data_IF_593632035457
#
_entry.id   IF_593632035457
#
_cell.length_a   1.000
_cell.length_b   1.000
_cell.length_c   1.000
_cell.angle_alpha   90.00
_cell.angle_beta   90.00
_cell.angle_gamma   90.00
#
_symmetry.space_group_name_H-M   'P 1'
#
loop_
_entity.id
_entity.type
_entity.pdbx_description
1 polymer ?
#
# COMPACT_ATOMS: atom_id res chain seq x y z
N UNK A 1 -3.45 -37.19 70.30
CA UNK A 1 -2.71 -36.38 69.86
C UNK A 1 -1.52 -36.66 68.30
N UNK A 2 -2.33 -36.91 67.11
CA UNK A 2 -3.48 -35.40 66.41
C UNK A 2 -2.59 -34.14 66.14
N UNK A 3 -2.91 -33.92 65.22
CA UNK A 3 -2.49 -32.46 64.75
C UNK A 3 -1.29 -31.73 64.43
N UNK A 4 -0.76 -31.05 63.07
CA UNK A 4 -1.45 -31.49 61.90
C UNK A 4 -0.22 -30.64 61.02
N UNK A 5 -0.95 -31.25 59.40
CA UNK A 5 0.92 -30.80 58.90
C UNK A 5 0.15 -29.50 58.50
N UNK A 6 1.21 -28.67 57.76
CA UNK A 6 0.80 -27.46 57.45
C UNK A 6 1.49 -27.57 56.25
N UNK A 7 0.12 -28.08 54.80
CA UNK A 7 0.86 -27.91 53.47
C UNK A 7 0.66 -26.78 53.15
N UNK A 8 1.63 -25.67 53.10
CA UNK A 8 1.54 -24.60 52.14
C UNK A 8 1.78 -24.88 51.00
N UNK A 9 0.87 -25.31 50.42
CA UNK A 9 0.82 -25.14 48.72
C UNK A 9 1.28 -24.04 48.11
N UNK A 10 2.03 -23.69 47.84
CA UNK A 10 2.78 -22.53 46.56
C UNK A 10 1.77 -22.19 45.42
N UNK A 11 0.59 -21.71 45.19
CA UNK A 11 -0.26 -21.21 44.83
C UNK A 11 1.15 -20.13 43.92
N UNK A 12 1.71 -20.67 42.61
CA UNK A 12 2.58 -20.02 41.78
C UNK A 12 1.37 -18.69 41.49
N UNK A 13 1.31 -17.76 41.72
CA UNK A 13 0.98 -16.66 41.01
C UNK A 13 1.05 -16.58 39.83
N UNK A 14 0.63 -17.04 38.69
CA UNK A 14 1.21 -16.94 36.87
C UNK A 14 0.98 -15.46 37.25
N UNK A 15 2.74 -14.35 36.91
CA UNK A 15 2.57 -13.43 36.21
C UNK A 15 2.04 -12.93 35.30
N UNK A 16 0.81 -12.03 35.23
CA UNK A 16 0.00 -11.80 34.29
C UNK A 16 1.07 -11.44 32.77
N UNK A 17 0.81 -12.31 32.03
CA UNK A 17 1.84 -12.14 30.56
C UNK A 17 1.45 -10.52 30.46
N UNK A 18 2.70 -9.77 29.44
CA UNK A 18 3.21 -8.64 28.96
C UNK A 18 2.53 -8.07 28.23
N UNK A 19 1.51 -9.06 26.87
CA UNK A 19 0.72 -8.70 25.85
C UNK A 19 0.03 -9.76 25.58
N UNK A 20 -1.06 -9.06 25.32
CA UNK A 20 -2.62 -9.81 25.05
C UNK A 20 -2.57 -9.30 23.57
N UNK A 21 -2.86 -10.17 22.70
CA UNK A 21 -3.67 -10.23 20.95
C UNK A 21 -4.93 -10.56 21.11
N UNK A 22 -5.88 -9.56 20.94
CA UNK A 22 -7.05 -10.28 20.78
C UNK A 22 -7.41 -10.06 18.87
N UNK A 23 -7.82 -11.47 18.62
CA UNK A 23 -8.24 -11.35 17.36
C UNK A 23 -9.25 -11.18 17.06
N UNK A 24 -9.89 -10.62 15.54
CA UNK A 24 -11.17 -10.44 15.52
C UNK A 24 -11.95 -11.43 15.66
N UNK A 25 -13.39 -12.27 16.01
CA UNK A 25 -13.99 -12.94 15.83
C UNK A 25 -14.32 -13.76 14.51
N UNK A 26 -14.00 -13.40 13.46
CA UNK A 26 -14.09 -13.75 12.08
C UNK A 26 -12.74 -14.88 11.52
N UNK A 27 -11.48 -14.38 12.39
CA UNK A 27 -10.38 -15.30 12.20
C UNK A 27 -10.41 -16.43 12.97
N UNK A 28 -11.90 -16.83 13.86
CA UNK A 28 -11.81 -17.73 14.54
C UNK A 28 -10.12 -18.20 15.70
N UNK A 29 -9.64 -17.46 15.62
CA UNK A 29 -8.59 -17.86 16.86
C UNK A 29 -8.74 -17.30 18.02
N UNK A 30 -8.66 -18.07 19.26
CA UNK A 30 -8.60 -17.51 20.77
C UNK A 30 -7.42 -16.62 20.67
N UNK A 31 -7.70 -15.71 22.00
CA UNK A 31 -6.90 -14.35 22.52
C UNK A 31 -5.38 -14.83 23.14
N UNK A 32 -4.21 -14.25 22.15
CA UNK A 32 -2.81 -14.62 22.55
C UNK A 32 -2.07 -13.98 23.59
N UNK A 33 -1.83 -14.64 24.62
CA UNK A 33 -1.30 -13.91 25.91
C UNK A 33 0.34 -14.46 25.47
N UNK A 34 1.18 -13.76 25.92
CA UNK A 34 2.50 -13.22 25.52
C UNK A 34 3.68 -12.56 26.33
N UNK A 35 4.95 -13.45 26.62
CA UNK A 35 5.86 -12.87 27.53
C UNK A 35 6.64 -11.54 26.75
N UNK A 36 7.26 -10.41 27.25
CA UNK A 36 8.41 -9.37 26.94
C UNK A 36 8.94 -9.88 25.76
N UNK A 37 9.52 -11.37 25.73
CA UNK A 37 10.73 -11.96 25.13
C UNK A 37 9.93 -12.06 24.07
N UNK A 38 8.35 -12.77 24.19
CA UNK A 38 7.67 -13.15 22.98
C UNK A 38 7.24 -12.51 21.67
N UNK A 39 6.85 -11.07 22.89
CA UNK A 39 6.14 -9.95 22.03
C UNK A 39 6.59 -9.08 20.79
N UNK A 40 6.40 -9.49 20.03
CA UNK A 40 7.52 -8.76 18.47
C UNK A 40 8.65 -9.80 18.13
N UNK A 41 8.45 -10.82 18.64
CA UNK A 41 9.13 -11.95 17.48
C UNK A 41 8.06 -12.10 16.85
N UNK A 42 8.36 -11.63 15.37
CA UNK A 42 8.14 -12.18 14.02
C UNK A 42 9.30 -12.67 13.38
N UNK A 43 8.92 -14.57 13.78
CA UNK A 43 10.12 -15.10 12.86
C UNK A 43 9.97 -14.92 11.53
N UNK A 44 10.33 -13.83 10.71
CA UNK A 44 9.93 -14.05 9.42
C UNK A 44 11.29 -14.52 8.63
N UNK A 45 11.33 -15.87 7.38
CA UNK A 45 12.45 -16.17 7.18
C UNK A 45 13.04 -15.04 6.30
N UNK A 46 14.83 -15.03 5.94
CA UNK A 46 15.37 -13.89 5.83
C UNK A 46 16.05 -14.59 3.54
N UNK A 47 15.12 -13.71 3.12
CA UNK A 47 15.73 -13.88 1.75
C UNK A 47 17.43 -13.58 1.72
N UNK A 48 17.34 -14.33 0.30
CA UNK A 48 19.30 -14.98 0.20
C UNK A 48 19.16 -13.57 -0.65
N UNK A 49 20.66 -12.96 -0.84
CA UNK A 49 21.16 -11.87 -1.73
C UNK A 49 21.94 -12.90 -2.91
N UNK A 50 22.03 -11.94 -4.01
CA UNK A 50 22.81 -12.49 -5.36
C UNK A 50 24.21 -11.89 -5.94
N UNK A 51 25.34 -12.21 -6.67
CA UNK A 51 26.65 -12.07 -5.93
C UNK A 51 27.38 -11.71 -7.42
N UNK A 52 26.80 -11.34 -8.51
CA UNK A 52 27.64 -10.65 -9.65
C UNK A 52 27.82 -9.40 -10.38
N UNK A 53 28.58 -8.97 -10.50
CA UNK A 53 28.04 -7.04 -10.17
C UNK A 53 28.43 -6.41 -11.57
N UNK A 54 29.15 -6.88 -13.02
CA UNK A 54 29.22 -6.51 -14.33
C UNK A 54 29.94 -7.59 -15.10
N UNK A 55 29.62 -8.50 -15.79
CA UNK A 55 30.15 -9.28 -17.01
C UNK A 55 29.46 -8.55 -18.25
N UNK A 56 29.58 -7.71 -19.32
CA UNK A 56 29.20 -6.18 -18.65
C UNK A 56 27.81 -5.96 -18.85
N UNK A 57 27.47 -6.87 -20.12
CA UNK A 57 25.90 -6.76 -20.67
C UNK A 57 25.68 -7.86 -21.28
N UNK A 58 24.02 -8.36 -21.24
CA UNK A 58 24.19 -10.24 -22.07
C UNK A 58 23.80 -9.79 -23.43
N UNK A 59 23.71 -8.45 -24.18
CA UNK A 59 23.13 -8.03 -25.47
C UNK A 59 23.38 -7.10 -26.23
N UNK A 60 23.36 -7.25 -27.40
CA UNK A 60 23.55 -6.14 -28.36
C UNK A 60 23.21 -4.56 -28.17
N UNK A 61 21.77 -4.96 -27.45
CA UNK A 61 21.07 -3.83 -27.35
C UNK A 61 20.96 -2.79 -25.67
N UNK A 62 21.33 -3.92 -24.98
CA UNK A 62 21.52 -3.01 -23.92
C UNK A 62 23.12 -2.06 -23.79
N UNK A 63 23.75 -1.89 -25.03
CA UNK A 63 24.83 -0.86 -25.39
C UNK A 63 24.74 0.45 -25.92
N UNK A 64 23.83 0.18 -27.06
CA UNK A 64 22.97 0.88 -27.65
C UNK A 64 21.89 2.00 -26.48
N UNK A 65 21.50 1.71 -25.91
CA UNK A 65 21.00 2.34 -24.65
C UNK A 65 21.62 2.43 -24.07
N UNK A 66 23.09 2.31 -23.14
CA UNK A 66 23.90 2.87 -22.42
C UNK A 66 24.17 4.57 -22.88
N UNK A 67 24.61 4.01 -24.44
CA UNK A 67 24.72 5.76 -24.72
C UNK A 67 23.75 6.54 -25.18
N UNK A 68 22.67 6.91 -25.65
CA UNK A 68 21.65 7.82 -25.33
C UNK A 68 21.16 8.18 -24.20
N UNK A 69 20.90 7.38 -23.03
CA UNK A 69 21.28 7.50 -21.56
C UNK A 69 22.02 8.21 -20.97
N UNK A 70 23.53 8.80 -21.67
CA UNK A 70 24.48 9.54 -21.29
C UNK A 70 24.20 10.42 -22.11
N UNK A 71 23.95 10.60 -23.37
CA UNK A 71 23.56 12.06 -24.14
C UNK A 71 23.03 13.09 -23.90
N UNK A 72 21.89 12.36 -23.05
CA UNK A 72 20.45 13.34 -22.44
C UNK A 72 20.60 14.12 -21.16
N UNK A 73 22.03 13.33 -20.28
CA UNK A 73 21.91 14.09 -19.13
C UNK A 73 21.11 13.15 -18.24
N UNK A 74 20.54 12.26 -18.47
CA UNK A 74 19.84 11.37 -17.72
C UNK A 74 20.55 10.40 -16.69
N UNK A 75 19.81 10.73 -15.55
CA UNK A 75 20.04 10.16 -14.67
C UNK A 75 19.81 8.71 -14.69
N UNK A 76 20.71 7.46 -14.98
CA UNK A 76 20.00 5.93 -14.72
C UNK A 76 18.67 5.83 -14.90
N UNK A 77 17.91 6.48 -13.98
CA UNK A 77 16.57 6.19 -13.91
C UNK A 77 15.13 6.54 -14.86
N UNK A 78 15.56 8.20 -15.76
CA UNK A 78 14.95 7.96 -16.91
C UNK A 78 14.90 7.01 -17.78
N UNK A 79 16.39 6.53 -17.97
CA UNK A 79 16.98 5.73 -18.67
C UNK A 79 16.56 4.22 -18.68
N UNK A 80 16.28 3.84 -17.56
CA UNK A 80 15.42 2.52 -17.27
C UNK A 80 14.05 2.96 -17.74
N UNK A 81 13.54 3.85 -17.25
CA UNK A 81 12.06 3.99 -16.98
C UNK A 81 11.68 3.94 -18.76
N UNK A 82 12.45 4.66 -19.80
CA UNK A 82 12.22 4.46 -21.89
C UNK A 82 12.29 2.69 -21.94
N UNK A 83 13.14 2.25 -21.64
CA UNK A 83 13.55 0.67 -22.00
C UNK A 83 12.71 0.01 -21.41
N UNK A 84 12.21 -0.29 -19.93
CA UNK A 84 11.26 -1.02 -19.66
C UNK A 84 9.87 -0.69 -20.53
N UNK A 85 9.14 0.21 -20.39
CA UNK A 85 7.77 1.19 -20.84
C UNK A 85 8.02 0.24 -22.19
N UNK A 86 9.24 0.41 -23.28
CA UNK A 86 9.31 0.20 -24.35
C UNK A 86 9.26 -1.72 -24.56
N UNK A 87 9.88 -1.98 -23.21
CA UNK A 87 9.33 -3.79 -23.56
C UNK A 87 8.22 -4.31 -22.82
N UNK A 88 7.79 -3.42 -22.21
CA UNK A 88 5.87 -4.19 -21.88
C UNK A 88 5.12 -3.38 -22.46
N UNK A 89 5.28 -2.23 -23.66
CA UNK A 89 4.49 -2.08 -24.63
C UNK A 89 4.19 -3.11 -25.63
N UNK A 90 5.21 -3.67 -26.41
CA UNK A 90 5.45 -4.14 -27.18
C UNK A 90 4.98 -6.02 -26.94
N UNK A 91 4.96 -6.43 -25.41
CA UNK A 91 4.79 -7.44 -25.23
C UNK A 91 3.22 -7.41 -25.11
N UNK A 92 2.30 -6.30 -25.37
CA UNK A 92 0.95 -6.23 -24.49
C UNK A 92 0.76 -5.96 -22.87
N UNK A 93 2.28 -5.28 -22.19
CA UNK A 93 2.28 -5.94 -20.54
C UNK A 93 2.63 -4.68 -20.00
N UNK A 94 2.17 -3.16 -21.02
CA UNK A 94 2.70 -2.01 -20.06
C UNK A 94 0.92 -1.98 -19.70
N UNK A 95 0.43 -1.66 -18.02
CA UNK A 95 0.06 -1.68 -17.57
C UNK A 95 -0.77 0.30 -17.53
N UNK A 96 0.09 1.07 -17.61
CA UNK A 96 -0.28 2.37 -17.78
C UNK A 96 -0.56 2.37 -18.54
N UNK A 97 -2.00 2.88 -18.36
CA UNK A 97 -3.25 3.58 -19.58
C UNK A 97 -3.49 5.40 -19.33
N UNK A 98 -3.42 5.89 -20.32
CA UNK A 98 -3.34 7.34 -20.77
C UNK A 98 -5.49 7.57 -20.49
N UNK A 99 -5.45 8.16 -19.76
CA UNK A 99 -6.59 9.19 -19.46
C UNK A 99 -6.80 10.40 -19.96
N UNK A 100 -7.88 10.78 -20.39
CA UNK A 100 -7.82 12.39 -21.03
C UNK A 100 -9.02 12.78 -19.85
N UNK A 101 -9.21 13.68 -18.55
CA UNK A 101 -9.55 14.40 -18.28
C UNK A 101 -10.27 15.54 -18.87
N UNK A 102 -11.38 16.22 -19.30
CA UNK A 102 -12.07 17.01 -19.51
C UNK A 102 -12.93 17.68 -18.63
N UNK A 103 -12.49 19.04 -18.37
CA UNK A 103 -12.84 20.09 -17.69
C UNK A 103 -13.61 21.25 -18.47
N UNK A 104 -14.76 21.83 -18.53
CA UNK A 104 -14.54 23.84 -19.01
C UNK A 104 -14.38 24.44 -18.30
N UNK A 105 -13.63 25.49 -18.95
CA UNK A 105 -13.51 26.40 -17.91
C UNK A 105 -13.68 27.81 -19.17
N UNK A 106 -13.99 28.73 -18.71
CA UNK A 106 -14.63 30.38 -19.27
C UNK A 106 -14.69 30.14 -20.75
N UNK A 107 -15.62 28.91 -21.01
CA UNK A 107 -16.38 28.66 -21.96
C UNK A 107 -15.48 28.14 -23.40
N UNK A 108 -14.30 27.28 -22.97
CA UNK A 108 -13.31 26.21 -23.61
C UNK A 108 -13.71 25.13 -22.61
N UNK A 109 -13.23 23.70 -23.24
CA UNK A 109 -12.85 22.67 -23.06
C UNK A 109 -11.02 22.56 -23.29
N UNK A 110 -10.89 21.48 -21.88
CA UNK A 110 -9.48 22.07 -21.52
C UNK A 110 -9.21 19.99 -20.73
N UNK A 111 -8.45 19.72 -22.45
CA UNK A 111 -7.81 18.41 -21.94
C UNK A 111 -6.49 17.78 -21.23
N UNK A 112 -6.98 17.49 -20.01
CA UNK A 112 -5.68 17.04 -19.25
C UNK A 112 -5.06 15.20 -19.30
N UNK A 113 -3.83 14.93 -19.57
CA UNK A 113 -3.52 13.38 -19.92
C UNK A 113 -3.47 12.96 -18.21
N UNK A 114 -3.75 11.77 -17.93
CA UNK A 114 -3.76 11.21 -16.38
C UNK A 114 -3.15 9.61 -16.99
N UNK A 115 -2.32 9.09 -16.45
CA UNK A 115 -1.35 8.11 -16.64
C UNK A 115 -1.54 7.36 -15.32
N UNK A 116 -2.59 6.03 -15.54
CA UNK A 116 -2.29 5.64 -14.54
C UNK A 116 -2.19 3.91 -14.73
N UNK A 117 -1.94 2.88 -13.72
CA UNK A 117 -1.77 1.32 -14.13
C UNK A 117 -2.98 1.10 -12.96
N UNK A 118 -3.16 0.05 -13.45
CA UNK A 118 -4.97 -0.93 -12.39
C UNK A 118 -4.51 -0.96 -11.08
N UNK A 119 -4.93 -0.13 -9.80
CA UNK A 119 -4.72 -0.23 -8.63
C UNK A 119 -4.72 -1.83 -8.08
N UNK A 120 -6.01 -2.38 -8.73
CA UNK A 120 -6.34 -3.87 -8.54
C UNK A 120 -5.19 -4.70 -9.14
N UNK A 121 -5.09 -4.80 -10.51
CA UNK A 121 -4.11 -5.58 -10.86
C UNK A 121 -2.94 -5.36 -10.47
N UNK A 122 -2.26 -4.39 -9.57
CA UNK A 122 -0.88 -3.97 -8.69
C UNK A 122 -1.59 -5.23 -7.61
N UNK A 123 -2.67 -4.80 -7.12
CA UNK A 123 -2.73 -5.86 -5.73
C UNK A 123 -2.42 -7.51 -5.79
N UNK A 124 -3.33 -7.87 -7.35
CA UNK A 124 -3.30 -9.34 -7.73
C UNK A 124 -1.90 -9.62 -7.61
N UNK A 125 -1.25 -9.03 -7.97
CA UNK A 125 0.61 -9.12 -8.42
C UNK A 125 1.21 -9.73 -7.13
N UNK A 126 0.42 -8.46 -6.01
CA UNK A 126 0.93 -8.58 -4.56
C UNK A 126 0.74 -9.89 -3.95
N UNK A 127 -0.63 -10.32 -4.67
CA UNK A 127 -1.27 -11.55 -3.72
C UNK A 127 -0.37 -12.66 -4.29
N UNK A 128 0.19 -12.70 -5.99
CA UNK A 128 0.41 -13.95 -6.05
C UNK A 128 1.93 -14.24 -6.12
N UNK A 129 2.62 -13.49 -5.33
CA UNK A 129 3.80 -13.32 -4.87
C UNK A 129 4.74 -14.60 -4.19
N UNK A 130 5.37 -14.93 -4.23
CA UNK A 130 5.70 -16.20 -3.44
C UNK A 130 6.49 -15.71 -1.74
N UNK A 131 7.23 -14.57 -2.32
CA UNK A 131 8.27 -13.95 -1.29
C UNK A 131 7.01 -12.77 -0.31
N UNK A 132 6.08 -12.51 -0.91
CA UNK A 132 4.97 -11.52 -0.03
C UNK A 132 4.13 -12.62 0.91
N UNK A 133 3.45 -13.72 0.37
CA UNK A 133 2.61 -14.81 0.74
C UNK A 133 2.32 -14.97 2.16
N UNK A 134 3.54 -15.43 2.85
CA UNK A 134 3.93 -15.43 4.40
C UNK A 134 3.60 -14.17 4.96
N UNK A 135 3.70 -13.17 4.68
CA UNK A 135 3.89 -11.61 4.94
C UNK A 135 2.75 -11.11 5.21
N UNK A 136 1.37 -11.63 4.72
CA UNK A 136 0.02 -11.17 4.44
C UNK A 136 -1.02 -10.79 6.41
N UNK A 137 -1.27 -10.14 6.59
CA UNK A 137 -2.16 -9.97 7.62
C UNK A 137 -3.62 -10.13 7.12
N UNK A 138 -4.16 -10.92 7.24
CA UNK A 138 -5.75 -10.73 6.84
C UNK A 138 -6.69 -10.39 7.69
N UNK A 139 -6.86 -10.58 9.31
CA UNK A 139 -7.42 -10.32 10.11
C UNK A 139 -7.37 -8.86 10.71
N UNK A 140 -7.88 -8.43 11.90
CA UNK A 140 -7.77 -7.01 12.57
C UNK A 140 -7.44 -7.87 13.66
N UNK A 141 -6.73 -7.38 14.39
CA UNK A 141 -6.01 -7.48 15.79
C UNK A 141 -6.47 -6.67 16.84
N UNK A 142 -5.99 -7.15 17.70
CA UNK A 142 -6.54 -6.03 19.13
C UNK A 142 -5.32 -6.26 19.92
N UNK A 143 -4.15 -5.52 20.13
CA UNK A 143 -3.34 -5.41 20.98
C UNK A 143 -3.16 -4.75 22.38
N UNK A 144 -2.54 -5.03 23.29
CA UNK A 144 -2.73 -4.97 24.67
C UNK A 144 -1.29 -4.91 25.55
N UNK A 145 -0.76 -4.17 25.93
CA UNK A 145 0.17 -4.43 26.99
C UNK A 145 0.02 -4.26 28.25
N UNK A 146 0.61 -4.78 29.45
CA UNK A 146 -0.02 -5.06 30.71
C UNK A 146 1.05 -3.79 31.72
N UNK A 147 0.26 -2.77 32.21
CA UNK A 147 0.59 -1.62 32.68
C UNK A 147 1.52 -2.46 34.17
N UNK A 148 1.21 -2.99 34.45
CA UNK A 148 1.31 -3.65 36.07
C UNK A 148 0.15 -3.29 36.95
N UNK A 149 -1.26 -2.88 35.97
CA UNK A 149 -2.37 -2.75 36.80
C UNK A 149 -3.81 -3.46 36.05
N UNK A 150 -3.43 -2.79 34.66
CA UNK A 150 -4.31 -3.15 33.48
C UNK A 150 -3.55 -3.80 32.15
N UNK A 151 -4.31 -4.13 31.20
CA UNK A 151 -3.78 -4.23 30.15
C UNK A 151 -4.76 -2.91 28.66
N UNK A 152 -3.52 -2.28 29.24
CA UNK A 152 -3.22 -0.81 27.67
C UNK A 152 -3.30 -0.87 26.64
N UNK A 153 -4.35 -0.65 25.65
CA UNK A 153 -4.26 -0.22 24.20
C UNK A 153 -3.31 -0.05 23.47
N UNK A 154 -2.79 -0.53 22.54
CA UNK A 154 -2.18 0.76 21.76
C UNK A 154 -2.17 0.26 20.51
N UNK A 155 -1.26 0.89 19.30
CA UNK A 155 -1.54 0.43 17.81
C UNK A 155 0.17 0.52 17.31
N UNK A 156 -0.03 -0.71 16.51
CA UNK A 156 1.31 -0.84 15.73
C UNK A 156 1.44 -0.54 14.15
N UNK A 157 0.50 -1.64 13.57
CA UNK A 157 0.39 -1.71 12.50
C UNK A 157 -1.27 -1.50 12.11
N UNK A 158 -1.38 -1.26 10.89
CA UNK A 158 -3.08 -0.61 10.41
C UNK A 158 -4.00 -1.85 10.76
N UNK A 159 -3.59 -3.38 10.15
CA UNK A 159 -4.99 -4.32 11.17
C UNK A 159 -5.16 -4.27 12.41
N UNK A 160 -4.48 -2.76 13.60
CA UNK A 160 -4.27 -3.04 15.04
C UNK A 160 -5.20 -1.68 15.26
N UNK A 161 -5.55 -1.07 14.20
CA UNK A 161 -6.50 -0.03 14.20
C UNK A 161 -8.26 -0.60 14.52
N UNK A 162 -9.00 0.41 15.14
CA UNK A 162 -10.17 0.06 15.39
C UNK A 162 -11.21 0.08 13.79
N UNK A 163 -10.33 1.09 13.04
CA UNK A 163 -10.86 1.40 11.98
C UNK A 163 -11.06 0.14 11.09
N UNK A 164 -10.12 -1.17 10.75
CA UNK A 164 -9.75 -2.39 10.29
C UNK A 164 -10.94 -3.44 10.99
N UNK A 165 -11.25 -3.15 12.70
CA UNK A 165 -11.78 -3.95 12.92
C UNK A 165 -13.59 -3.65 12.98
N UNK A 166 -14.17 -2.59 12.89
CA UNK A 166 -15.18 -2.04 12.37
C UNK A 166 -15.46 -2.40 10.48
N UNK A 167 -14.44 -1.85 9.68
CA UNK A 167 -14.92 -2.73 8.44
C UNK A 167 -14.96 -4.04 8.59
N UNK A 168 -13.91 -5.11 9.03
CA UNK A 168 -14.01 -6.36 9.09
C UNK A 168 -15.43 -6.93 9.50
N UNK A 169 -16.20 -5.82 10.77
CA UNK A 169 -17.21 -6.55 11.37
C UNK A 169 -18.07 -6.34 9.83
N UNK A 170 -17.86 -5.70 9.37
CA UNK A 170 -19.16 -4.86 8.46
C UNK A 170 -19.28 -5.52 6.80
N UNK A 171 -18.19 -6.20 7.00
CA UNK A 171 -18.29 -7.61 5.22
C UNK A 171 -19.57 -8.76 5.79
N UNK A 172 -19.92 -9.19 4.44
CA UNK A 172 -20.87 -10.08 4.03
C UNK A 172 -20.47 -11.41 5.50
N UNK A 173 -21.51 -12.07 5.85
CA UNK A 173 -21.07 -12.90 6.64
C UNK A 173 -20.90 -14.35 6.00
N UNK A 174 -19.65 -14.63 5.65
CA UNK A 174 -19.39 -15.09 4.30
C UNK A 174 -17.86 -15.74 4.61
N UNK A 175 -17.46 -16.84 4.59
CA UNK A 175 -16.09 -17.84 4.37
C UNK A 175 -14.78 -16.82 3.97
N UNK A 176 -14.26 -16.39 4.57
CA UNK A 176 -13.14 -15.71 4.25
C UNK A 176 -13.13 -14.70 3.33
N UNK A 177 -14.50 -13.76 4.07
CA UNK A 177 -14.23 -12.05 3.80
C UNK A 177 -13.64 -11.39 4.14
N UNK A 178 -12.49 -10.57 4.05
CA UNK A 178 -11.25 -10.37 3.81
C UNK A 178 -11.10 -8.99 3.38
N UNK A 179 -11.02 -8.26 4.47
CA UNK A 179 -10.89 -6.25 4.18
C UNK A 179 -9.00 -6.39 3.39
N UNK A 180 -9.16 -6.12 2.22
CA UNK A 180 -8.09 -5.34 1.54
C UNK A 180 -7.83 -4.52 1.70
N UNK A 181 -6.90 -3.85 2.03
CA UNK A 181 -6.60 -2.00 2.76
C UNK A 181 -5.04 -1.77 1.61
N UNK A 182 -5.80 -0.77 0.70
CA UNK A 182 -4.96 0.27 0.00
C UNK A 182 -4.36 1.31 0.95
N UNK A 183 -3.00 2.32 0.70
CA UNK A 183 -2.87 3.46 1.57
C UNK A 183 -2.03 4.45 0.60
N UNK A 184 -3.07 5.25 0.14
CA UNK A 184 -2.53 6.19 -1.08
C UNK A 184 -1.45 7.65 -0.28
N UNK A 185 -0.84 7.83 -1.19
CA UNK A 185 -0.08 8.67 -1.04
C UNK A 185 -0.40 10.10 -2.34
N UNK A 186 -0.61 11.29 -2.20
CA UNK A 186 -0.77 11.94 -3.51
C UNK A 186 -0.13 13.00 -2.88
N UNK A 187 1.56 13.17 -3.47
CA UNK A 187 1.99 14.29 -3.36
C UNK A 187 2.28 14.95 -4.31
N UNK A 188 2.78 16.39 -4.94
CA UNK A 188 3.46 17.11 -5.86
C UNK A 188 4.63 17.14 -5.25
N UNK A 189 5.41 16.27 -6.29
CA UNK A 189 7.05 16.04 -6.26
C UNK A 189 7.66 17.08 -7.10
N UNK A 190 9.23 17.20 -6.71
CA UNK A 190 10.11 17.65 -7.99
C UNK A 190 10.62 16.42 -8.97
N UNK A 191 10.76 16.33 -9.63
CA UNK A 191 11.11 15.31 -10.36
C UNK A 191 12.74 15.43 -11.08
N UNK A 192 13.19 16.41 -11.31
CA UNK A 192 14.58 16.87 -11.53
C UNK A 192 15.32 17.97 -10.53
N UNK A 193 16.96 17.62 -10.45
CA UNK A 193 17.44 18.15 -9.27
C UNK A 193 17.67 19.47 -9.87
N UNK A 194 17.51 19.86 -10.94
CA UNK A 194 17.74 21.37 -11.50
C UNK A 194 16.34 22.53 -11.36
N UNK A 195 15.15 21.48 -10.41
CA UNK A 195 13.66 22.03 -10.31
C UNK A 195 12.81 22.82 -11.88
N UNK A 196 13.29 22.23 -13.17
CA UNK A 196 12.21 22.43 -13.88
C UNK A 196 10.87 21.23 -14.38
N UNK A 197 11.19 20.14 -13.55
CA UNK A 197 9.96 19.10 -13.92
C UNK A 197 9.43 19.12 -12.85
N UNK A 198 8.16 19.26 -12.77
CA UNK A 198 7.38 18.92 -11.22
C UNK A 198 6.18 17.65 -11.57
N UNK A 199 6.16 16.51 -10.82
CA UNK A 199 5.24 15.54 -11.15
C UNK A 199 4.08 15.27 -9.75
N UNK A 200 3.20 14.59 -9.92
CA UNK A 200 2.20 14.88 -8.91
C UNK A 200 1.77 13.64 -8.91
N UNK A 201 2.65 12.14 -8.25
CA UNK A 201 2.30 11.15 -8.36
C UNK A 201 1.78 10.87 -7.16
N UNK A 202 0.81 9.56 -7.80
CA UNK A 202 0.02 8.90 -6.37
C UNK A 202 0.69 7.50 -6.48
N UNK A 203 1.15 7.07 -5.21
CA UNK A 203 1.31 6.37 -4.59
C UNK A 203 0.93 5.42 -4.23
N UNK A 204 1.02 3.98 -3.93
CA UNK A 204 -0.26 2.96 -3.80
C UNK A 204 0.98 1.89 -2.80
N UNK A 205 0.03 1.85 -1.18
CA UNK A 205 0.99 0.83 -0.71
C UNK A 205 -0.10 -0.34 0.09
N UNK A 206 -0.14 -1.10 0.99
CA UNK A 206 -0.34 -2.26 0.59
C UNK A 206 -0.87 -2.16 1.89
N UNK A 207 -1.90 -2.23 2.88
CA UNK A 207 -2.51 -2.24 4.18
C UNK A 207 -2.06 -3.18 5.33
N UNK A 208 -2.20 -4.80 4.32
CA UNK A 208 -2.50 -5.67 4.73
C UNK A 208 -0.56 -6.50 5.02
N UNK A 209 0.44 -5.82 4.17
CA UNK A 209 1.42 -5.69 4.77
C UNK A 209 2.57 -5.18 5.75
N UNK A 210 3.15 -5.59 6.41
CA UNK A 210 3.94 -4.78 7.41
C UNK A 210 4.82 -4.11 7.05
N UNK A 211 5.04 -2.60 8.36
CA UNK A 211 5.15 -1.50 7.91
C UNK A 211 6.94 -1.89 7.22
N UNK A 212 7.97 -2.73 7.72
CA UNK A 212 9.65 -3.07 7.24
C UNK A 212 9.36 -3.42 5.46
N UNK A 213 8.03 -4.25 5.41
CA UNK A 213 7.94 -4.73 3.64
C UNK A 213 7.14 -3.20 3.22
N UNK A 214 6.79 -2.82 3.38
CA UNK A 214 5.42 -1.94 2.94
C UNK A 214 6.62 -0.59 2.41
N UNK A 215 7.39 -0.18 3.20
CA UNK A 215 8.51 0.46 3.43
C UNK A 215 9.61 0.66 2.89
N UNK A 216 9.91 -0.92 2.82
CA UNK A 216 10.98 -1.30 1.88
C UNK A 216 11.39 -1.33 0.61
N UNK A 217 12.21 -1.11 -0.24
CA UNK A 217 12.52 -0.43 -1.68
C UNK A 217 12.27 -2.33 -2.50
N UNK A 218 11.95 -3.63 -2.32
CA UNK A 218 11.85 -4.59 -2.88
C UNK A 218 10.36 -4.84 -3.11
N UNK A 219 9.81 -6.20 -3.25
CA UNK A 219 8.70 -6.29 -4.16
C UNK A 219 7.14 -5.79 -3.59
N UNK A 220 7.12 -5.54 -2.16
CA UNK A 220 5.74 -5.24 -1.28
C UNK A 220 6.05 -3.87 -0.96
N UNK A 221 7.06 -2.57 -1.40
CA UNK A 221 7.25 -1.35 -1.68
C UNK A 221 6.35 -0.60 -1.60
N UNK A 222 6.16 0.91 -1.64
CA UNK A 222 5.49 1.91 -2.31
C UNK A 222 5.66 1.77 -3.93
N UNK A 223 4.34 1.88 -4.63
CA UNK A 223 4.43 2.00 -5.67
C UNK A 223 3.72 2.78 -6.70
N UNK A 224 4.23 3.58 -7.58
CA UNK A 224 3.79 4.46 -8.12
C UNK A 224 2.23 3.81 -9.14
N UNK A 225 1.10 4.18 -9.19
CA UNK A 225 -0.41 3.44 -9.44
C UNK A 225 -0.35 4.63 -10.49
N UNK A 226 -0.20 6.31 -10.54
CA UNK A 226 -0.61 6.79 -10.91
C UNK A 226 -0.18 8.41 -11.13
N UNK A 227 -0.27 9.56 -12.16
CA UNK A 227 -0.10 11.02 -12.58
C UNK A 227 -1.16 11.76 -12.29
N UNK A 228 -1.14 12.13 -11.14
CA UNK A 228 -2.44 13.41 -11.67
C UNK A 228 -1.91 14.58 -12.69
N UNK A 229 -2.96 14.75 -12.95
CA UNK A 229 -2.67 16.10 -14.09
C UNK A 229 -2.33 17.36 -13.39
N UNK A 230 -1.20 18.14 -14.01
CA UNK A 230 -0.67 19.48 -13.31
C UNK A 230 -1.27 20.50 -14.10
N UNK A 231 -2.08 21.27 -13.62
CA UNK A 231 -3.03 22.26 -14.69
C UNK A 231 -1.98 23.42 -14.36
N UNK A 232 -1.53 24.31 -14.92
CA UNK A 232 -0.23 24.94 -15.62
C UNK A 232 -1.06 26.54 -14.83
N UNK A 233 -0.95 26.88 -13.98
CA UNK A 233 -1.39 28.53 -13.48
C UNK A 233 -0.55 29.41 -13.87
N UNK A 234 -1.23 30.50 -14.29
CA UNK A 234 -0.87 31.93 -14.76
C UNK A 234 -1.25 32.82 -13.65
N UNK A 235 -0.41 34.32 -13.79
CA UNK A 235 -0.22 35.06 -12.79
C UNK A 235 -1.87 35.52 -13.12
N UNK A 236 -2.45 35.54 -13.73
CA UNK A 236 -3.52 36.57 -13.85
C UNK A 236 -4.95 35.39 -13.31
N UNK A 237 -4.63 34.08 -13.10
CA UNK A 237 -5.53 33.12 -12.64
C UNK A 237 -5.27 32.58 -10.65
N UNK A 238 -4.00 33.46 -10.82
CA UNK A 238 -3.89 32.83 -9.04
C UNK A 238 -4.49 33.58 -8.35
N UNK A 239 -4.90 33.40 -7.41
CA UNK A 239 -6.04 33.31 -6.16
C UNK A 239 -7.16 33.49 -6.15
N UNK A 240 -7.58 33.57 -7.83
CA UNK A 240 -9.05 32.56 -8.18
C UNK A 240 -10.06 31.93 -7.51
N UNK A 241 -10.80 31.84 -7.24
CA UNK A 241 -11.93 30.53 -7.00
C UNK A 241 -12.56 29.47 -7.71
N UNK A 242 -12.67 30.61 -9.00
CA UNK A 242 -12.94 29.20 -10.04
C UNK A 242 -11.83 28.71 -10.84
N UNK A 243 -10.87 29.42 -10.59
CA UNK A 243 -9.62 28.37 -11.04
C UNK A 243 -9.56 27.60 -9.80
N UNK A 244 -9.33 27.51 -8.51
CA UNK A 244 -8.66 26.72 -7.60
C UNK A 244 -10.07 25.32 -7.98
N UNK A 245 -11.45 26.24 -7.92
CA UNK A 245 -12.26 24.84 -8.48
C UNK A 245 -12.13 23.87 -9.34
N UNK A 246 -11.96 24.57 -10.44
CA UNK A 246 -11.41 24.03 -11.85
C UNK A 246 -9.99 23.06 -11.74
N UNK A 247 -9.31 23.33 -11.08
CA UNK A 247 -8.33 22.93 -10.55
C UNK A 247 -8.54 21.52 -9.79
N UNK A 248 -9.66 21.80 -9.27
CA UNK A 248 -10.13 20.51 -7.78
C UNK A 248 -10.89 19.75 -8.77
N UNK A 249 -11.79 19.98 -9.76
CA UNK A 249 -12.54 19.07 -10.62
C UNK A 249 -11.86 18.43 -11.36
N UNK A 250 -10.71 18.61 -12.00
CA UNK A 250 -9.60 17.87 -12.61
C UNK A 250 -9.04 16.71 -12.10
N UNK A 251 -8.45 17.64 -11.03
CA UNK A 251 -8.04 16.40 -9.46
C UNK A 251 -8.94 15.47 -9.46
N UNK A 252 -9.87 15.97 -8.94
CA UNK A 252 -10.85 14.74 -8.18
C UNK A 252 -11.04 13.69 -9.48
N UNK A 253 -11.56 13.97 -10.68
CA UNK A 253 -11.90 13.40 -11.61
C UNK A 253 -11.01 12.11 -12.16
N UNK A 254 -9.24 12.73 -12.14
CA UNK A 254 -8.27 11.90 -12.29
C UNK A 254 -8.13 10.83 -11.13
N UNK A 255 -8.00 11.32 -10.13
CA UNK A 255 -8.17 10.39 -8.80
C UNK A 255 -9.02 9.47 -8.80
N UNK A 256 -10.78 10.02 -9.26
CA UNK A 256 -11.64 8.77 -9.33
C UNK A 256 -11.15 8.04 -10.26
N UNK A 257 -10.71 8.34 -11.39
CA UNK A 257 -10.62 7.33 -12.50
C UNK A 257 -9.27 6.64 -12.03
N UNK A 258 -7.99 6.61 -11.35
CA UNK A 258 -7.45 5.75 -10.96
C UNK A 258 -8.03 4.94 -9.87
N UNK A 259 -9.05 5.21 -8.99
CA UNK A 259 -9.85 4.15 -7.88
C UNK A 259 -10.56 3.68 -8.63
N UNK A 260 -11.44 3.83 -10.03
CA UNK A 260 -12.64 3.84 -10.61
C UNK A 260 -12.81 1.73 -10.32
N UNK A 261 -11.76 0.98 -11.00
CA UNK A 261 -12.25 0.11 -10.32
C UNK A 261 -12.28 -0.81 -9.08
N UNK A 262 -11.43 -0.18 -7.80
CA UNK A 262 -11.25 -0.13 -6.50
C UNK A 262 -12.47 0.06 -6.26
N UNK A 263 -13.18 1.06 -6.82
CA UNK A 263 -14.48 1.39 -6.06
C UNK A 263 -15.49 0.63 -6.41
N UNK A 264 -16.08 0.11 -7.41
CA UNK A 264 -16.77 -1.06 -8.13
C UNK A 264 -16.59 -2.15 -7.24
N UNK A 265 -15.23 -2.91 -7.06
CA UNK A 265 -14.55 -3.88 -6.33
C UNK A 265 -15.23 -3.48 -4.80
N UNK A 266 -15.15 -2.81 -4.11
CA UNK A 266 -15.30 -2.08 -2.56
C UNK A 266 -16.85 -2.80 -2.15
N UNK A 267 -17.34 -2.67 -3.07
CA UNK A 267 -19.05 -3.07 -3.13
C UNK A 267 -19.54 -4.44 -3.42
N UNK A 268 -18.62 -5.23 -4.37
CA UNK A 268 -19.10 -6.74 -4.58
C UNK A 268 -18.05 -7.51 -4.11
N UNK A 269 -17.28 -6.97 -3.64
CA UNK A 269 -16.10 -7.79 -3.37
C UNK A 269 -15.06 -8.33 -4.53
N UNK A 270 -14.20 -9.30 -4.85
CA UNK A 270 -13.24 -9.76 -5.68
C UNK A 270 -13.02 -11.23 -4.98
N UNK A 271 -13.21 -12.41 -5.58
CA UNK A 271 -12.88 -13.34 -5.37
C UNK A 271 -11.78 -13.82 -5.88
N UNK A 272 -10.27 -14.65 -5.07
CA UNK A 272 -9.31 -14.49 -5.60
C UNK A 272 -8.63 -15.92 -4.78
N UNK A 273 -7.98 -16.69 -5.52
CA UNK A 273 -7.02 -18.22 -5.01
C UNK A 273 -5.80 -16.88 -4.84
N UNK A 274 -5.58 -16.80 -3.78
CA UNK A 274 -3.89 -16.32 -3.03
C UNK A 274 -2.54 -17.61 -3.41
N UNK A 275 -1.55 -17.03 -3.12
CA UNK A 275 -0.46 -18.01 -3.94
C UNK A 275 -0.58 -19.01 -2.87
N UNK A 276 -0.99 -18.87 -1.32
CA UNK A 276 -1.47 -20.08 -0.29
C UNK A 276 -2.09 -21.06 -0.94
N UNK A 277 -2.60 -20.53 -1.75
CA UNK A 277 -4.01 -21.78 -2.20
C UNK A 277 -5.45 -21.88 -1.41
N UNK A 278 -5.30 -20.66 -1.27
CA UNK A 278 -6.68 -20.51 0.31
C UNK A 278 -7.66 -19.02 -0.71
N UNK A 279 -8.65 -20.06 -1.10
CA UNK A 279 -9.22 -18.79 -1.81
C UNK A 279 -10.26 -17.62 -1.05
N UNK A 280 -9.90 -16.49 -1.05
CA UNK A 280 -10.58 -15.44 -0.53
C UNK A 280 -10.81 -14.53 -1.08
N UNK A 281 -11.92 -13.93 -0.31
CA UNK A 281 -13.10 -13.01 -0.87
C UNK A 281 -13.08 -11.84 -0.72
N UNK A 282 -12.30 -11.13 -1.10
CA UNK A 282 -11.20 -9.92 -0.97
C UNK A 282 -12.33 -8.40 -1.35
N UNK A 283 -12.34 -7.54 -0.08
CA UNK A 283 -12.90 -6.41 -0.35
C UNK A 283 -12.01 -5.12 -0.10
N UNK A 284 -11.70 -4.68 -1.63
CA UNK A 284 -10.87 -3.73 -1.07
C UNK A 284 -11.50 -2.49 -0.64
N UNK A 285 -10.40 -1.60 -0.09
CA UNK A 285 -11.07 -0.27 0.20
C UNK A 285 -9.43 0.75 0.74
N UNK A 286 -10.13 2.07 0.52
CA UNK A 286 -8.98 3.08 1.07
C UNK A 286 -8.76 3.14 2.13
N UNK A 287 -7.67 2.12 3.23
CA UNK A 287 -7.91 2.87 4.48
C UNK A 287 -7.66 4.41 5.03
N UNK A 288 -6.21 4.70 3.95
CA UNK A 288 -5.59 5.78 4.52
C UNK A 288 -5.31 6.70 3.24
N UNK A 289 -5.57 7.61 3.15
CA UNK A 289 -5.46 8.95 2.05
C UNK A 289 -4.28 9.89 2.72
N UNK A 290 -3.78 10.48 1.68
CA UNK A 290 -2.67 11.21 2.38
C UNK A 290 -2.59 12.18 0.87
N UNK A 291 -2.86 13.40 0.89
CA UNK A 291 -3.02 13.59 -0.25
C UNK A 291 -2.80 15.57 -0.10
N UNK A 292 -2.02 16.13 -1.27
CA UNK A 292 -2.11 17.54 -0.83
C UNK A 292 -3.00 18.20 -1.78
N UNK A 293 -4.08 18.19 -1.25
CA UNK A 293 -5.40 19.43 -2.29
C UNK A 293 -4.40 20.11 -2.78
N UNK A 294 -5.28 20.62 -4.25
CA UNK A 294 -4.93 22.03 -4.10
C UNK A 294 -5.45 22.97 -4.05
N UNK A 295 -5.65 23.17 -3.26
CA UNK A 295 -6.85 23.49 -1.77
C UNK A 295 -6.27 25.17 -1.73
N UNK A 296 -4.90 25.80 -1.99
CA UNK A 296 -4.30 26.64 -1.40
C UNK A 296 -3.93 27.48 -2.90
#
# INVERSE_FOLDING_TARGET
MESSGDDRTSSSEQQPANFKTEFHPRSNRPSLFQSQEEFGQCAFPATARDTQPWHPFIEEGDYTFAEIALQAGLSASHINGLLTLIARINQGKAKFTRHNVVAPYKGGDFTFPVYARSLWDWALDLLSNPLLAPHFTWDAQRLFKYDGSKYERFYSEPWTGDRWWNIQSRLPDVKNAIPFAFILYADRTRLSSHATVKGYPVVARCGNLPINIRNGECYGGGCVVGWLPIVPESAKEEGKTGYTNYKRVIWHEAFHFILDKVAELSKIGYKYECYDKITRWLFPLILILSADYEEL
#
